data_IF_612603497308
#
_entry.id   IF_612603497308
#
_cell.length_a   1.000
_cell.length_b   1.000
_cell.length_c   1.000
_cell.angle_alpha   90.00
_cell.angle_beta   90.00
_cell.angle_gamma   90.00
#
_symmetry.space_group_name_H-M   'P 1'
#
loop_
_entity.id
_entity.type
_entity.pdbx_description
1 polymer ?
#
# COMPACT_ATOMS: atom_id res chain seq x y z
N UNK A 1 14.54 27.98 -10.91
CA UNK A 1 15.11 27.35 -9.65
C UNK A 1 14.76 25.71 -9.73
N UNK A 2 15.56 25.64 -10.43
CA UNK A 2 15.58 23.91 -10.31
C UNK A 2 14.56 23.09 -10.42
N UNK A 3 13.84 22.44 -11.58
CA UNK A 3 13.12 21.19 -11.50
C UNK A 3 14.40 20.00 -12.06
N UNK A 4 14.14 19.00 -11.03
CA UNK A 4 15.59 17.40 -10.38
C UNK A 4 14.21 16.96 -12.04
N UNK A 5 15.34 17.17 -13.28
CA UNK A 5 15.05 15.93 -14.36
C UNK A 5 14.94 14.97 -14.04
N UNK A 6 13.34 14.22 -13.94
CA UNK A 6 12.99 13.12 -13.97
C UNK A 6 13.79 11.48 -14.07
N UNK A 7 15.05 11.59 -12.70
CA UNK A 7 15.64 10.36 -12.85
C UNK A 7 15.26 9.76 -11.47
N UNK A 8 14.36 8.13 -12.00
CA UNK A 8 13.83 7.85 -11.32
C UNK A 8 14.98 6.61 -11.34
N UNK A 9 16.03 7.07 -10.33
CA UNK A 9 17.42 6.00 -10.08
C UNK A 9 17.42 6.46 -8.37
N UNK A 10 16.90 4.82 -8.04
CA UNK A 10 16.87 4.12 -6.51
C UNK A 10 15.55 4.73 -6.33
N UNK A 11 14.59 5.00 -6.92
CA UNK A 11 13.27 5.17 -6.85
C UNK A 11 12.16 3.98 -6.73
N UNK A 12 12.48 2.89 -7.60
CA UNK A 12 11.95 1.75 -7.86
C UNK A 12 12.33 0.93 -6.92
N UNK A 13 11.66 0.33 -5.73
CA UNK A 13 11.63 -0.50 -4.42
C UNK A 13 11.61 -1.81 -5.15
N UNK A 14 12.10 -2.89 -5.77
CA UNK A 14 11.89 -4.13 -5.36
C UNK A 14 11.54 -5.17 -4.01
N UNK A 15 10.64 -4.59 -3.37
CA UNK A 15 10.47 -4.44 -1.98
C UNK A 15 10.19 -6.34 -1.97
N UNK A 16 10.89 -7.17 -1.01
CA UNK A 16 10.67 -8.40 -0.67
C UNK A 16 9.30 -8.79 -0.37
N UNK A 17 8.44 -10.18 -0.37
CA UNK A 17 7.46 -10.13 -0.54
C UNK A 17 7.46 -10.08 0.86
N UNK A 18 6.70 -8.93 1.43
CA UNK A 18 6.56 -8.74 2.97
C UNK A 18 5.35 -9.83 3.51
N UNK A 19 4.40 -10.55 2.54
CA UNK A 19 3.43 -11.21 3.54
C UNK A 19 4.48 -12.66 3.89
N UNK A 20 5.64 -13.13 3.19
CA UNK A 20 6.66 -14.04 3.93
C UNK A 20 7.44 -13.68 5.14
N UNK A 21 7.79 -11.89 4.79
CA UNK A 21 8.59 -11.62 6.24
C UNK A 21 7.48 -11.60 7.10
N UNK A 22 6.54 -11.01 7.19
CA UNK A 22 5.66 -11.05 8.31
C UNK A 22 5.23 -12.45 8.88
N UNK A 23 5.14 -13.68 8.29
CA UNK A 23 5.12 -15.00 8.40
C UNK A 23 6.35 -15.64 9.63
N UNK A 24 7.91 -14.77 8.67
CA UNK A 24 8.88 -14.87 10.04
C UNK A 24 8.71 -14.47 11.13
N UNK A 25 7.97 -13.47 11.29
CA UNK A 25 8.00 -12.96 12.87
C UNK A 25 6.75 -13.20 13.27
N UNK A 26 6.01 -14.72 12.80
CA UNK A 26 4.82 -15.46 13.71
C UNK A 26 3.66 -14.12 13.48
N UNK A 27 3.72 -13.31 12.94
CA UNK A 27 2.31 -12.45 12.20
C UNK A 27 1.56 -13.36 11.16
N UNK A 28 0.05 -12.74 11.28
CA UNK A 28 -0.54 -13.52 10.28
C UNK A 28 -0.91 -12.44 8.75
N UNK A 29 -0.42 -13.00 7.99
CA UNK A 29 0.00 -11.88 6.56
C UNK A 29 -0.99 -12.50 5.01
N UNK A 30 -0.92 -11.59 4.62
CA UNK A 30 -1.98 -11.78 3.39
C UNK A 30 -1.43 -11.06 2.20
N UNK A 31 -1.55 -11.54 0.96
CA UNK A 31 -1.45 -10.20 0.25
C UNK A 31 -2.57 -10.11 -0.68
N UNK A 32 -3.19 -8.84 -0.83
CA UNK A 32 -4.67 -8.50 -1.63
C UNK A 32 -3.94 -7.88 -2.84
N UNK A 33 -4.04 -8.55 -3.81
CA UNK A 33 -4.01 -7.94 -4.98
C UNK A 33 -5.11 -7.31 -5.91
N UNK A 34 -6.94 -7.51 -5.20
CA UNK A 34 -7.39 -7.15 -5.74
C UNK A 34 -8.66 -6.18 -4.53
N UNK A 35 -9.22 -5.29 -4.79
CA UNK A 35 -10.16 -4.92 -3.73
C UNK A 35 -10.94 -5.38 -2.90
N UNK A 36 -11.76 -6.76 -3.22
CA UNK A 36 -12.32 -7.77 -2.67
C UNK A 36 -11.94 -8.63 -1.71
N UNK A 37 -10.46 -9.03 -2.20
CA UNK A 37 -9.56 -10.08 -1.33
C UNK A 37 -9.23 -8.70 0.01
N UNK A 38 -8.90 -7.73 -0.18
CA UNK A 38 -8.52 -6.79 0.76
C UNK A 38 -9.98 -6.66 1.47
N UNK A 39 -11.22 -6.10 1.44
CA UNK A 39 -11.98 -6.33 2.13
C UNK A 39 -12.43 -7.54 3.00
N UNK A 40 -12.47 -8.77 1.94
CA UNK A 40 -12.18 -10.18 3.26
C UNK A 40 -11.55 -10.09 4.16
N UNK A 41 -9.66 -9.49 3.52
CA UNK A 41 -8.78 -9.35 4.40
C UNK A 41 -9.37 -8.53 5.74
N UNK A 42 -9.94 -7.52 5.36
CA UNK A 42 -9.89 -6.86 6.27
C UNK A 42 -11.08 -7.05 7.37
N UNK A 43 -12.07 -7.50 6.81
CA UNK A 43 -13.32 -8.09 7.61
C UNK A 43 -12.64 -9.06 8.36
N UNK A 44 -12.06 -10.28 8.49
CA UNK A 44 -11.25 -11.61 8.91
C UNK A 44 -10.35 -10.97 9.60
N UNK A 45 -9.17 -10.42 10.18
CA UNK A 45 -8.07 -9.29 10.64
C UNK A 45 -8.31 -8.58 11.98
N UNK A 46 -9.84 -7.87 11.58
CA UNK A 46 -10.18 -6.45 12.33
C UNK A 46 -11.09 -7.65 13.75
N UNK A 47 -11.53 -8.85 13.11
CA UNK A 47 -12.34 -9.95 13.52
C UNK A 47 -12.00 -10.46 14.91
N UNK A 48 -10.73 -10.41 15.09
CA UNK A 48 -9.43 -11.52 15.40
C UNK A 48 -8.24 -10.47 16.52
N UNK A 49 -8.61 -10.61 17.91
CA UNK A 49 -7.13 -9.54 18.22
C UNK A 49 -5.78 -10.37 17.63
N UNK A 50 -4.62 -9.47 17.27
CA UNK A 50 -3.27 -10.60 16.85
C UNK A 50 -2.63 -9.31 15.89
N UNK A 51 -1.26 -9.57 15.81
CA UNK A 51 -0.68 -9.16 14.78
C UNK A 51 -0.77 -9.48 13.34
N UNK A 52 -1.05 -8.22 12.33
CA UNK A 52 -1.48 -8.55 11.36
C UNK A 52 -0.90 -7.85 10.26
N UNK A 53 -0.51 -8.27 8.95
CA UNK A 53 0.01 -7.51 7.50
C UNK A 53 -0.91 -7.83 6.83
N UNK A 54 -1.32 -6.87 5.77
CA UNK A 54 -2.19 -6.84 4.43
C UNK A 54 -0.89 -5.78 3.66
N UNK A 55 -0.23 -6.79 2.92
CA UNK A 55 0.25 -6.51 1.59
C UNK A 55 -0.45 -6.18 0.53
N UNK A 56 -0.79 -5.01 0.25
CA UNK A 56 -1.82 -4.40 -1.02
C UNK A 56 -0.49 -3.79 -2.11
N UNK A 57 -0.83 -4.32 -2.99
CA UNK A 57 0.21 -3.95 -4.45
C UNK A 57 -0.99 -3.02 -5.06
N UNK A 58 -0.47 -1.77 -5.36
CA UNK A 58 -0.44 -0.41 -6.11
C UNK A 58 -0.13 -0.55 -7.03
N UNK A 59 -0.78 -0.11 -8.02
CA UNK A 59 0.61 0.74 -9.24
C UNK A 59 0.91 1.84 -8.99
N UNK A 60 1.06 2.93 -9.73
CA UNK A 60 1.81 4.08 -9.90
C UNK A 60 0.86 4.83 -8.03
N UNK A 61 1.49 4.57 -7.25
CA UNK A 61 1.18 5.57 -6.38
C UNK A 61 0.35 6.58 -6.47
N UNK A 62 -0.77 7.25 -6.49
CA UNK A 62 -1.39 8.19 -6.54
C UNK A 62 -1.03 9.80 -5.84
N UNK A 63 -0.68 10.74 -6.34
CA UNK A 63 0.16 12.08 -5.62
C UNK A 63 -0.99 12.62 -4.32
N UNK A 64 -0.32 12.72 -3.50
CA UNK A 64 -1.00 13.31 -2.07
C UNK A 64 -1.43 14.65 -2.16
N UNK A 65 -0.80 15.49 -3.15
CA UNK A 65 -0.77 17.00 -2.97
C UNK A 65 -2.24 17.22 -3.24
N UNK A 66 -3.02 16.72 -4.19
CA UNK A 66 -4.99 17.24 -4.21
C UNK A 66 -5.45 16.60 -3.01
N UNK A 67 -4.95 16.09 -1.98
CA UNK A 67 -5.43 15.85 -0.57
C UNK A 67 -5.00 17.06 -0.01
N UNK A 68 -3.83 17.18 0.20
CA UNK A 68 -3.17 18.33 1.38
C UNK A 68 -3.62 19.65 0.88
N UNK A 69 -3.85 19.78 -0.76
CA UNK A 69 -4.54 20.80 -1.27
C UNK A 69 -6.15 21.62 -1.09
N UNK A 70 -6.77 20.56 -0.39
CA UNK A 70 -8.01 20.70 -0.22
C UNK A 70 -8.85 20.26 -1.29
N UNK A 71 -8.60 19.65 -2.14
CA UNK A 71 -9.15 18.72 -2.81
C UNK A 71 -10.27 17.49 -2.57
N UNK A 72 -11.25 17.79 -3.14
CA UNK A 72 -12.41 16.79 -2.26
C UNK A 72 -12.40 15.43 -2.78
N UNK A 73 -12.70 14.70 -1.60
CA UNK A 73 -12.19 13.29 -1.50
C UNK A 73 -12.72 12.63 -2.50
N UNK A 74 -11.53 12.03 -3.01
CA UNK A 74 -11.80 11.15 -4.42
C UNK A 74 -11.38 12.11 -6.11
N UNK A 75 -10.30 13.27 -5.39
CA UNK A 75 -9.08 13.86 -6.51
C UNK A 75 -7.99 13.69 -6.67
N UNK A 76 -7.59 12.40 -6.04
CA UNK A 76 -6.74 11.34 -6.32
C UNK A 76 -7.51 10.34 -7.12
N UNK A 77 -7.27 10.56 -8.51
CA UNK A 77 -7.35 9.87 -9.55
C UNK A 77 -6.49 10.12 -10.44
N UNK A 78 -5.85 9.37 -10.77
CA UNK A 78 -4.77 8.98 -12.33
C UNK A 78 -4.25 10.54 -12.55
#
# INVERSE_FOLDING_TARGET
MLAVEGRFTGSDLTGPNFARLAESFSARAVRADHPARLAGALKDRLSEPGRSLIEVPVAEMPSVLPLLLGGPPGSVRD
#
